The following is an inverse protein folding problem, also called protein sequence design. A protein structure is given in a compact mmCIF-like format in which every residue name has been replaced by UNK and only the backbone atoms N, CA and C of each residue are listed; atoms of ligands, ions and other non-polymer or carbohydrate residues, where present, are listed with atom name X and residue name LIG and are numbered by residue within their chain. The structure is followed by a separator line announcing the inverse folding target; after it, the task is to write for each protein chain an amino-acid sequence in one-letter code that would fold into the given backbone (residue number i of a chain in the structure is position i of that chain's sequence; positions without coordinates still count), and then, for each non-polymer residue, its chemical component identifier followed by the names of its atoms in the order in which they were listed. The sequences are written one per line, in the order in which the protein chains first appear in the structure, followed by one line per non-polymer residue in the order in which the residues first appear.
data_IF_081377809659
#
_entry.id   IF_081377809659
#
_cell.length_a   1.000
_cell.length_b   1.000
_cell.length_c   1.000
_cell.angle_alpha   90.00
_cell.angle_beta   90.00
_cell.angle_gamma   90.00
#
_symmetry.space_group_name_H-M   'P 1'
#
loop_
_entity.id
_entity.type
_entity.pdbx_description
1 polymer ?
#
# COMPACT_ATOMS: atom_id res chain seq x y z
N UNK A 1 -3.00 -2.36 -10.94
CA UNK A 1 -1.60 -2.07 -10.46
C UNK A 1 -0.72 -3.60 -10.99
N UNK A 2 -1.51 -4.73 -10.50
CA UNK A 2 -0.76 -6.00 -11.24
C UNK A 2 -0.26 -5.36 -12.24
N UNK A 3 -0.69 -5.23 -13.72
CA UNK A 3 -0.03 -5.04 -15.06
C UNK A 3 1.43 -3.97 -14.47
N UNK A 4 1.41 -2.87 -13.82
CA UNK A 4 2.41 -2.01 -13.92
C UNK A 4 3.52 -2.89 -13.07
N UNK A 5 2.75 -3.71 -12.08
CA UNK A 5 4.04 -4.46 -11.01
C UNK A 5 4.66 -5.37 -12.05
N UNK A 6 3.90 -6.00 -12.95
CA UNK A 6 4.31 -7.10 -14.03
C UNK A 6 5.20 -6.54 -14.73
N UNK A 7 5.10 -5.69 -15.63
CA UNK A 7 5.92 -4.78 -16.52
C UNK A 7 7.34 -4.20 -15.59
N UNK A 8 7.02 -3.95 -14.13
CA UNK A 8 8.29 -3.80 -13.54
C UNK A 8 9.21 -5.01 -13.08
N UNK A 9 8.81 -5.76 -13.39
CA UNK A 9 9.58 -7.21 -12.48
C UNK A 9 9.29 -6.58 -11.37
N UNK A 10 8.19 -6.88 -10.52
CA UNK A 10 7.94 -6.83 -9.31
C UNK A 10 6.71 -7.56 -8.93
N UNK A 11 7.13 -8.47 -7.42
CA UNK A 11 6.18 -8.88 -6.86
C UNK A 11 4.99 -8.25 -5.78
N UNK A 12 3.74 -8.38 -6.50
CA UNK A 12 3.01 -7.38 -5.48
C UNK A 12 2.27 -8.56 -5.02
N UNK A 13 2.04 -8.49 -3.55
CA UNK A 13 1.13 -9.49 -2.44
C UNK A 13 0.34 -8.70 -1.80
N UNK A 14 -0.49 -9.20 -1.24
CA UNK A 14 -1.62 -8.78 -0.53
C UNK A 14 -1.96 -9.66 0.78
N UNK A 15 -2.19 -9.37 2.17
CA UNK A 15 -2.46 -9.70 3.14
C UNK A 15 -3.96 -9.48 4.08
N UNK A 16 -4.96 -10.41 3.88
CA UNK A 16 -5.93 -9.30 4.51
C UNK A 16 -6.12 -10.31 6.04
N UNK A 17 -6.11 -9.51 7.13
CA UNK A 17 -6.43 -10.17 8.44
C UNK A 17 -8.30 -10.73 8.13
N UNK A 18 -8.59 -11.90 8.58
CA UNK A 18 -9.16 -12.53 8.37
C UNK A 18 -10.60 -12.50 9.74
N UNK A 19 -9.97 -11.88 10.57
CA UNK A 19 -10.90 -11.46 11.35
C UNK A 19 -11.66 -9.71 10.63
N UNK A 20 -11.55 -9.19 9.54
CA UNK A 20 -11.89 -8.52 9.36
C UNK A 20 -12.94 -8.07 8.70
N UNK A 21 -14.45 -7.88 8.91
CA UNK A 21 -15.63 -8.25 8.52
C UNK A 21 -15.85 -8.03 7.08
N UNK A 22 -16.78 -9.34 6.12
CA UNK A 22 -16.40 -9.10 4.51
C UNK A 22 -17.44 -7.58 4.06
N UNK A 23 -18.38 -7.35 4.92
CA UNK A 23 -19.04 -6.04 4.47
C UNK A 23 -18.73 -5.22 5.43
N UNK A 24 -18.13 -3.88 5.10
CA UNK A 24 -17.85 -2.69 5.68
C UNK A 24 -18.94 -1.27 4.91
N UNK A 25 -18.86 -0.29 5.82
CA UNK A 25 -19.66 1.05 5.26
C UNK A 25 -18.86 2.13 5.35
N UNK A 26 -18.44 2.46 4.08
CA UNK A 26 -17.91 3.99 4.24
C UNK A 26 -17.39 4.28 2.82
N UNK A 27 -16.60 5.34 2.38
CA UNK A 27 -16.43 5.77 0.79
C UNK A 27 -15.02 5.29 0.32
N UNK A 28 -15.87 3.87 -0.62
CA UNK A 28 -14.69 2.99 -1.04
C UNK A 28 -14.29 3.75 -2.71
N UNK A 29 -14.82 5.15 -2.42
CA UNK A 29 -13.41 5.63 -3.68
C UNK A 29 -12.99 6.50 -3.13
N UNK A 30 -12.70 7.36 -2.49
CA UNK A 30 -11.70 8.05 -1.02
C UNK A 30 -10.58 6.46 -0.88
N UNK A 31 -10.99 5.37 -0.29
CA UNK A 31 -10.47 4.29 0.04
C UNK A 31 -9.32 3.64 -0.83
N UNK A 32 -10.28 3.35 -2.07
CA UNK A 32 -9.68 2.69 -3.51
C UNK A 32 -8.23 4.30 -3.76
N UNK A 33 -8.91 5.38 -3.96
CA UNK A 33 -7.79 6.01 -4.44
C UNK A 33 -6.61 6.56 -3.52
N UNK A 34 -6.98 6.19 -2.19
CA UNK A 34 -5.55 6.51 -1.39
C UNK A 34 -4.85 4.77 -1.26
N UNK A 35 -5.46 3.94 -1.60
CA UNK A 35 -4.04 2.91 -1.76
C UNK A 35 -3.74 2.86 -3.28
N UNK A 36 -4.85 3.22 -3.62
CA UNK A 36 -3.78 3.03 -5.15
C UNK A 36 -3.05 3.65 -5.54
N UNK A 37 -2.49 5.08 -4.52
CA UNK A 37 -2.12 6.28 -4.51
C UNK A 37 -0.58 5.62 -4.40
N UNK A 38 -1.06 4.92 -2.75
CA UNK A 38 0.50 4.17 -1.88
C UNK A 38 0.60 3.39 -3.04
N UNK A 39 0.30 2.48 -3.11
CA UNK A 39 0.61 1.04 -3.71
C UNK A 39 1.26 1.36 -5.09
N UNK A 40 0.45 2.79 -5.78
CA UNK A 40 1.51 2.95 -7.19
C UNK A 40 2.93 3.49 -7.04
N UNK A 41 3.04 4.35 -5.94
CA UNK A 41 4.40 5.08 -5.37
C UNK A 41 5.15 3.67 -5.25
N UNK A 42 4.60 3.02 -4.16
CA UNK A 42 5.71 1.80 -3.57
C UNK A 42 6.30 1.45 -5.41
N UNK A 43 5.51 0.54 -6.14
CA UNK A 43 5.63 0.19 -7.20
C UNK A 43 6.79 0.98 -8.33
N UNK A 44 6.18 2.41 -8.46
CA UNK A 44 7.40 3.41 -8.91
C UNK A 44 8.80 3.48 -8.46
N UNK A 45 8.46 3.53 -7.02
CA UNK A 45 10.13 3.58 -6.75
C UNK A 45 10.67 2.20 -6.12
N UNK A 46 10.10 1.20 -6.29
CA UNK A 46 10.72 -0.34 -6.29
C UNK A 46 11.79 -0.39 -7.44
N UNK A 47 13.40 -0.55 -6.71
CA UNK A 47 13.87 -1.08 -8.00
C UNK A 47 13.46 -2.58 -8.16
N UNK A 48 13.30 -3.09 -9.66
CA UNK A 48 13.76 -4.50 -10.28
C UNK A 48 14.98 -4.54 -10.88
N UNK A 49 15.84 -5.64 -10.24
CA UNK A 49 17.15 -6.29 -10.76
C UNK A 49 17.18 -7.15 -11.51
N UNK A 50 18.16 -7.32 -12.57
CA UNK A 50 17.82 -8.79 -12.87
C UNK A 50 18.56 -9.95 -11.96
N UNK A 51 18.77 -9.73 -10.62
CA UNK A 51 19.88 -10.92 -9.84
C UNK A 51 18.28 -10.41 -8.77
N UNK A 52 17.82 -9.41 -8.95
CA UNK A 52 16.83 -9.52 -7.27
C UNK A 52 15.31 -8.96 -7.52
N UNK A 53 14.31 -9.59 -7.87
CA UNK A 53 12.95 -9.22 -7.88
C UNK A 53 12.66 -8.52 -6.47
N UNK A 54 12.35 -7.22 -7.26
CA UNK A 54 11.46 -5.81 -5.92
C UNK A 54 10.20 -6.62 -5.34
N UNK A 55 10.13 -6.06 -4.27
CA UNK A 55 8.76 -6.20 -3.43
C UNK A 55 7.89 -5.54 -3.00
N UNK A 56 6.93 -5.27 -3.23
CA UNK A 56 5.73 -4.22 -2.38
C UNK A 56 4.49 -5.29 -2.23
N UNK A 57 4.29 -5.31 -0.79
CA UNK A 57 3.58 -5.64 -0.04
C UNK A 57 2.19 -4.79 0.45
N UNK A 58 0.77 -5.34 0.19
CA UNK A 58 0.03 -4.63 1.26
C UNK A 58 -0.63 -5.37 2.36
N UNK A 59 -0.31 -4.93 3.82
CA UNK A 59 -1.01 -5.41 4.49
C UNK A 59 -2.02 -4.59 5.36
N UNK A 60 -3.87 -5.32 5.56
CA UNK A 60 -4.34 -4.86 5.97
C UNK A 60 -4.81 -5.38 7.32
N UNK A 61 -5.06 -4.81 8.58
CA UNK A 61 -4.98 -5.79 9.95
C UNK A 61 -6.61 -5.11 10.49
N UNK A 62 -6.99 -5.63 11.01
CA UNK A 62 -7.69 -4.68 12.17
C UNK A 62 -6.83 -4.62 13.38
N UNK A 63 -7.24 -3.60 13.85
CA UNK A 63 -7.07 -2.70 15.31
C UNK A 63 -8.07 -2.87 15.93
N UNK A 64 -9.37 -2.05 15.97
CA UNK A 64 -10.27 -2.20 16.53
C UNK A 64 -11.63 -2.98 16.19
N UNK A 65 -12.81 -3.44 16.73
CA UNK A 65 -13.59 -3.52 15.87
C UNK A 65 -14.99 -2.84 17.46
N UNK A 66 -15.82 -2.07 17.03
CA UNK A 66 -16.71 -1.92 17.99
C UNK A 66 -18.26 -2.09 17.44
N UNK A 67 -18.93 -2.01 18.01
CA UNK A 67 -20.82 -2.11 18.26
C UNK A 67 -20.97 -1.57 17.12
N UNK A 68 -20.20 0.01 16.32
CA UNK A 68 -20.57 0.86 15.46
C UNK A 68 -19.75 1.13 14.43
N UNK A 69 -18.52 0.94 14.42
CA UNK A 69 -17.39 1.08 13.84
C UNK A 69 -16.08 0.23 13.81
N UNK A 70 -15.42 0.03 12.18
CA UNK A 70 -14.04 -0.92 12.55
C UNK A 70 -13.21 -0.24 12.00
N UNK A 71 -11.23 -0.03 12.57
CA UNK A 71 -10.71 0.73 12.79
C UNK A 71 -9.75 -0.32 12.11
N UNK A 72 -9.09 -0.31 10.95
CA UNK A 72 -8.34 -0.94 10.17
C UNK A 72 -7.08 -0.21 9.57
N UNK A 73 -6.04 -1.04 9.67
CA UNK A 73 -4.57 -0.49 9.56
C UNK A 73 -4.14 -0.88 7.91
N UNK A 74 -4.02 0.30 6.73
CA UNK A 74 -3.65 -0.09 5.69
C UNK A 74 -2.10 0.17 5.68
N UNK A 75 -1.13 -1.05 5.37
CA UNK A 75 0.59 -0.89 5.18
C UNK A 75 0.90 -1.30 4.14
N UNK A 76 1.37 -0.38 3.10
CA UNK A 76 2.23 -0.33 2.05
C UNK A 76 3.89 -0.69 2.25
N UNK A 77 4.36 -1.46 2.25
CA UNK A 77 5.82 -2.29 2.45
C UNK A 77 6.56 -2.10 0.93
N UNK A 78 7.65 -1.72 1.01
CA UNK A 78 8.51 -1.82 -0.41
C UNK A 78 10.29 -2.06 -0.18
N UNK A 79 10.61 -2.65 -1.20
CA UNK A 79 12.05 -2.60 -1.08
C UNK A 79 12.63 -1.38 -1.66
N UNK A 80 12.20 0.21 -1.28
CA UNK A 80 12.42 1.15 -2.83
C UNK A 80 13.63 1.60 -2.12
N UNK A 81 14.38 2.63 -2.84
CA UNK A 81 15.40 3.65 -2.82
C UNK A 81 15.09 3.97 -1.56
N UNK A 82 14.34 4.01 -0.73
CA UNK A 82 14.43 4.84 0.91
C UNK A 82 13.85 6.63 0.12
N UNK A 83 13.37 7.39 1.29
CA UNK A 83 13.07 8.76 1.49
C UNK A 83 13.90 9.11 2.19
N UNK A 84 14.90 10.24 1.57
CA UNK A 84 15.76 11.26 2.25
C UNK A 84 15.18 11.81 3.52
N UNK A 85 15.80 12.06 4.68
CA UNK A 85 15.60 12.03 5.61
C UNK A 85 14.97 13.96 6.32
N UNK A 86 15.49 14.47 5.02
CA UNK A 86 15.19 15.99 5.27
C UNK A 86 13.71 16.26 3.65
N UNK A 87 13.47 15.06 2.97
CA UNK A 87 12.62 14.91 2.09
C UNK A 87 11.50 14.79 2.91
N UNK A 88 11.31 14.33 3.93
CA UNK A 88 10.02 13.19 4.77
C UNK A 88 9.27 14.18 4.98
N UNK A 89 9.76 15.41 5.60
CA UNK A 89 8.22 16.73 5.88
C UNK A 89 7.92 17.43 3.97
N UNK A 90 8.16 16.69 3.03
CA UNK A 90 7.42 17.59 1.41
C UNK A 90 6.94 16.19 1.20
N UNK A 91 6.48 14.97 1.37
CA UNK A 91 6.36 14.36 0.68
C UNK A 91 4.29 14.08 0.95
N UNK A 92 4.07 15.31 1.84
CA UNK A 92 2.50 15.25 1.83
C UNK A 92 2.32 16.55 1.23
N UNK A 93 2.89 17.49 0.83
CA UNK A 93 2.85 18.65 0.35
C UNK A 93 2.35 18.90 -0.81
N UNK A 94 1.58 19.64 -1.22
CA UNK A 94 0.80 19.42 -2.81
C UNK A 94 1.58 20.20 -3.65
N UNK A 95 1.39 19.07 -4.50
CA UNK A 95 3.15 19.74 -5.84
C UNK A 95 2.38 20.64 -7.01
#
# INVERSE_FOLDING_TARGET
LVVRASQNNLDLTYDVDPNIPDQLIGDSLQLRQVITNLVGNAIKFTPSKISRKGHVALSTRLLALDDSSVTLEFCVTNMGIGIAKDKLNLIFDTF
#
